data_IF_348828253360
#
_entry.id   IF_348828253360
#
_cell.length_a   1.000
_cell.length_b   1.000
_cell.length_c   1.000
_cell.angle_alpha   90.00
_cell.angle_beta   90.00
_cell.angle_gamma   90.00
#
_symmetry.space_group_name_H-M   'P 1'
#
loop_
_entity.id
_entity.type
_entity.pdbx_description
1 polymer ?
#
# COMPACT_ATOMS: atom_id res chain seq x y z
N UNK A 1 -15.90 10.44 -14.61
CA UNK A 1 -15.43 10.83 -13.29
C UNK A 1 -16.56 10.24 -11.88
N UNK A 2 -17.37 10.79 -12.07
CA UNK A 2 -18.54 10.06 -11.44
C UNK A 2 -18.86 8.34 -11.16
N UNK A 3 -18.48 7.66 -11.97
CA UNK A 3 -18.60 5.92 -11.87
C UNK A 3 -17.37 5.47 -10.99
N UNK A 4 -16.17 6.31 -11.38
CA UNK A 4 -15.13 5.82 -10.51
C UNK A 4 -15.28 6.28 -8.79
N UNK A 5 -16.11 7.31 -8.69
CA UNK A 5 -16.44 7.70 -7.32
C UNK A 5 -17.34 7.15 -6.60
N UNK A 6 -18.45 6.64 -7.62
CA UNK A 6 -19.45 5.30 -6.88
C UNK A 6 -18.83 4.08 -6.91
N UNK A 7 -17.42 3.39 -6.86
CA UNK A 7 -16.63 2.40 -7.27
C UNK A 7 -16.09 2.43 -6.32
N UNK A 8 -15.49 3.63 -5.53
CA UNK A 8 -14.66 3.98 -4.75
C UNK A 8 -15.37 3.78 -3.43
N UNK A 9 -16.92 4.30 -3.80
CA UNK A 9 -17.49 4.69 -2.49
C UNK A 9 -18.27 2.96 -2.29
N UNK A 10 -18.44 2.26 -3.29
CA UNK A 10 -18.63 0.57 -2.69
C UNK A 10 -17.65 0.22 -2.51
N UNK A 11 -16.07 0.45 -2.08
CA UNK A 11 -15.52 -0.55 -1.73
C UNK A 11 -15.38 0.04 0.05
N UNK A 12 -15.90 1.17 -0.13
CA UNK A 12 -16.10 1.77 1.22
C UNK A 12 -17.21 1.17 2.15
N UNK A 13 -18.13 0.39 1.69
CA UNK A 13 -19.28 -0.36 2.13
C UNK A 13 -18.96 -1.95 1.96
N UNK A 14 -17.54 -2.31 1.61
CA UNK A 14 -17.43 -3.32 1.61
C UNK A 14 -17.10 -3.74 2.95
N UNK A 15 -17.66 -4.34 3.86
CA UNK A 15 -17.34 -3.89 5.27
C UNK A 15 -18.02 -5.86 5.74
N UNK A 16 -16.96 -6.83 6.48
CA UNK A 16 -17.28 -7.73 7.20
C UNK A 16 -17.31 -7.33 8.68
N UNK A 17 -17.75 -8.01 9.49
CA UNK A 17 -17.20 -7.87 11.23
C UNK A 17 -16.29 -9.16 11.04
N UNK A 18 -15.80 -10.08 10.28
CA UNK A 18 -14.59 -10.45 10.51
C UNK A 18 -13.40 -9.93 9.88
N UNK A 19 -12.40 -10.11 10.73
CA UNK A 19 -11.44 -9.25 9.23
C UNK A 19 -10.58 -10.70 8.58
N UNK A 20 -10.77 -11.64 8.33
CA UNK A 20 -10.42 -12.52 7.38
C UNK A 20 -11.29 -12.61 6.17
N UNK A 21 -12.66 -12.18 6.06
CA UNK A 21 -13.43 -12.15 5.58
C UNK A 21 -13.49 -10.62 4.98
N UNK A 22 -12.71 -9.73 5.56
CA UNK A 22 -12.71 -8.94 5.20
C UNK A 22 -11.13 -8.79 4.05
N UNK A 23 -10.42 -9.34 4.14
CA UNK A 23 -9.38 -9.52 3.42
C UNK A 23 -9.93 -10.26 2.41
N UNK A 24 -10.42 -11.32 2.01
CA UNK A 24 -10.93 -12.40 1.17
C UNK A 24 -11.82 -11.39 0.41
N UNK A 25 -13.08 -10.27 0.47
CA UNK A 25 -13.79 -9.11 0.27
C UNK A 25 -12.66 -8.76 -1.05
N UNK A 26 -11.68 -7.84 -0.17
CA UNK A 26 -10.69 -6.90 -0.94
C UNK A 26 -9.82 -7.75 -1.76
N UNK A 27 -9.41 -9.13 -1.54
CA UNK A 27 -8.86 -9.76 -2.65
C UNK A 27 -9.74 -10.09 -3.83
N UNK A 28 -10.72 -9.93 -3.61
CA UNK A 28 -11.90 -10.16 -4.79
C UNK A 28 -12.33 -8.85 -5.66
N UNK A 29 -12.42 -7.97 -4.85
CA UNK A 29 -12.70 -6.95 -5.35
C UNK A 29 -11.73 -6.46 -6.49
N UNK A 30 -10.18 -6.48 -6.00
CA UNK A 30 -8.89 -6.09 -6.73
C UNK A 30 -9.43 -7.13 -7.74
N UNK A 31 -9.51 -8.31 -7.63
CA UNK A 31 -9.61 -9.39 -8.82
C UNK A 31 -10.70 -8.98 -10.17
N UNK A 32 -11.80 -8.58 -9.56
CA UNK A 32 -12.86 -8.19 -10.58
C UNK A 32 -12.40 -6.86 -11.14
N UNK A 33 -11.85 -5.66 -10.52
CA UNK A 33 -11.50 -4.50 -11.04
C UNK A 33 -10.26 -4.42 -11.99
N UNK A 34 -9.42 -5.15 -11.79
CA UNK A 34 -8.06 -5.73 -12.59
C UNK A 34 -8.48 -5.60 -13.70
N UNK A 35 -9.51 -5.96 -14.63
CA UNK A 35 -9.82 -6.53 -15.98
C UNK A 35 -10.20 -4.97 -16.68
N UNK A 36 -10.15 -3.31 -15.57
CA UNK A 36 -10.79 -2.33 -16.05
C UNK A 36 -10.16 -1.69 -16.77
N UNK A 37 -8.33 -1.85 -16.92
CA UNK A 37 -7.82 -1.62 -17.60
C UNK A 37 -7.06 -0.35 -16.68
N UNK A 38 -5.61 0.52 -17.01
CA UNK A 38 -5.12 1.50 -16.73
C UNK A 38 -5.86 2.78 -16.01
N UNK A 39 -6.90 3.25 -16.88
CA UNK A 39 -7.61 4.19 -16.55
C UNK A 39 -8.58 4.11 -15.20
N UNK A 40 -8.92 3.08 -15.16
CA UNK A 40 -9.69 2.95 -14.23
C UNK A 40 -8.82 2.17 -12.81
N UNK A 41 -7.92 1.79 -12.90
CA UNK A 41 -7.35 0.96 -11.87
C UNK A 41 -6.61 1.67 -11.17
N UNK A 42 -6.57 2.96 -12.04
CA UNK A 42 -5.83 4.09 -11.17
C UNK A 42 -6.58 4.96 -9.73
N UNK A 43 -7.95 4.97 -10.33
CA UNK A 43 -8.76 5.45 -9.28
C UNK A 43 -9.35 4.16 -8.27
N UNK A 44 -9.39 2.39 -8.72
CA UNK A 44 -9.83 1.71 -7.80
C UNK A 44 -9.25 1.11 -6.95
N UNK A 45 -8.06 1.31 -7.26
CA UNK A 45 -6.85 0.22 -6.69
C UNK A 45 -6.23 1.16 -5.48
N UNK A 46 -6.40 2.61 -5.37
CA UNK A 46 -5.81 3.23 -3.88
C UNK A 46 -6.62 2.98 -3.02
N UNK A 47 -8.11 3.12 -2.86
CA UNK A 47 -9.33 2.55 -1.73
C UNK A 47 -8.96 1.01 -2.09
N UNK A 48 -8.77 0.39 -2.28
CA UNK A 48 -7.94 -0.98 -1.93
C UNK A 48 -7.45 -1.38 -0.98
N UNK A 49 -6.14 -0.66 -1.52
CA UNK A 49 -5.05 -0.96 -0.75
C UNK A 49 -5.07 -0.16 0.70
N UNK A 50 -5.63 1.44 1.02
CA UNK A 50 -5.75 2.04 1.73
C UNK A 50 -6.64 1.02 2.58
N UNK A 51 -7.51 0.86 2.13
CA UNK A 51 -8.28 -0.31 3.45
C UNK A 51 -7.36 -1.71 3.13
N UNK A 52 -6.42 -2.04 2.71
CA UNK A 52 -5.93 -3.12 2.87
C UNK A 52 -4.96 -2.58 4.32
N UNK A 53 -4.15 -1.66 3.75
CA UNK A 53 -3.44 -1.15 5.17
C UNK A 53 -4.46 -1.34 6.65
N UNK A 54 -5.22 -0.31 6.41
CA UNK A 54 -6.00 -0.56 8.01
C UNK A 54 -6.26 -1.91 8.14
N UNK A 55 -7.25 -2.80 7.22
CA UNK A 55 -6.52 -4.10 7.94
C UNK A 55 -5.68 -4.89 8.32
N UNK A 56 -4.45 -4.67 8.39
CA UNK A 56 -3.54 -4.57 8.56
C UNK A 56 -3.19 -4.56 10.24
N UNK A 57 -3.66 -2.92 10.57
CA UNK A 57 -3.42 -2.45 11.67
C UNK A 57 -5.00 -2.98 12.50
N UNK A 58 -5.85 -3.50 11.83
CA UNK A 58 -6.66 -4.07 13.04
C UNK A 58 -6.80 -5.68 13.15
N UNK A 59 -5.62 -6.21 12.56
CA UNK A 59 -4.60 -7.46 13.44
C UNK A 59 -3.88 -7.23 13.79
N UNK A 60 -2.99 -6.02 14.35
CA UNK A 60 -2.14 -5.53 15.30
C UNK A 60 -3.08 -5.52 17.08
N UNK A 61 -4.12 -4.29 16.50
CA UNK A 61 -5.13 -3.95 17.50
C UNK A 61 -5.53 -5.02 18.21
N UNK A 62 -6.00 -6.34 17.38
CA UNK A 62 -6.46 -7.74 18.22
C UNK A 62 -5.34 -8.67 18.01
N UNK A 63 -4.67 -8.86 17.96
CA UNK A 63 -3.27 -9.44 17.88
C UNK A 63 -3.56 -11.16 18.55
N UNK A 64 -4.10 -10.98 19.59
CA UNK A 64 -4.79 -12.00 21.01
C UNK A 64 -5.78 -12.85 20.43
N UNK A 65 -6.82 -12.04 19.40
CA UNK A 65 -7.73 -12.60 18.44
C UNK A 65 -7.69 -13.49 18.20
N UNK A 66 -6.43 -13.45 17.22
CA UNK A 66 -5.82 -13.73 15.31
C UNK A 66 -4.65 -14.47 15.72
N UNK A 67 -5.17 -16.20 15.49
CA UNK A 67 -3.71 -16.62 15.79
C UNK A 67 -2.86 -16.19 14.14
N UNK A 68 -1.40 -15.97 14.45
CA UNK A 68 -0.17 -15.87 13.23
C UNK A 68 -0.67 -14.37 12.68
N UNK A 69 -1.32 -13.34 13.15
CA UNK A 69 -1.68 -11.99 12.70
C UNK A 69 -0.56 -11.57 12.31
N UNK A 70 0.72 -11.78 12.55
CA UNK A 70 1.94 -11.49 11.45
C UNK A 70 2.19 -11.99 10.41
N UNK A 71 1.58 -13.23 10.58
CA UNK A 71 2.01 -13.86 8.55
C UNK A 71 0.45 -13.43 7.92
N UNK A 72 -0.23 -12.83 8.79
CA UNK A 72 -1.53 -11.96 7.44
C UNK A 72 -1.11 -10.47 7.67
N UNK A 73 -0.54 -10.27 8.35
CA UNK A 73 0.27 -8.62 7.84
C UNK A 73 1.34 -8.77 6.55
N UNK A 74 2.02 -9.71 6.88
CA UNK A 74 2.98 -10.05 5.98
C UNK A 74 2.05 -10.28 4.21
N UNK A 75 0.79 -11.08 4.50
CA UNK A 75 0.43 -11.31 3.48
C UNK A 75 -0.69 -10.37 2.87
N UNK A 76 -1.33 -9.54 3.94
CA UNK A 76 -1.23 -8.06 3.00
C UNK A 76 -0.51 -7.33 2.72
N UNK A 77 0.64 -7.06 3.06
CA UNK A 77 1.15 -6.41 2.67
C UNK A 77 2.29 -6.52 1.25
N UNK A 78 2.23 -8.12 1.19
CA UNK A 78 2.25 -8.62 -0.38
C UNK A 78 0.97 -8.29 -1.23
N UNK A 79 0.37 -8.57 -0.79
CA UNK A 79 -1.12 -8.24 -1.99
C UNK A 79 -1.31 -6.58 -2.23
N UNK A 80 -0.51 -5.77 -1.16
CA UNK A 80 -0.70 -4.17 -1.60
C UNK A 80 0.72 -4.20 -2.69
N UNK A 81 1.78 -4.52 -2.44
CA UNK A 81 3.31 -4.48 -2.82
C UNK A 81 2.54 -4.79 -4.77
N UNK A 82 1.65 -6.05 -4.51
CA UNK A 82 1.76 -6.38 -6.15
C UNK A 82 0.46 -5.46 -7.02
N UNK A 83 -0.86 -5.12 -6.12
CA UNK A 83 -1.25 -4.19 -6.67
C UNK A 83 -1.01 -2.87 -6.73
N UNK A 84 0.20 -2.30 -6.00
CA UNK A 84 0.69 -1.58 -6.34
C UNK A 84 1.76 -1.35 -7.60
N UNK A 85 2.23 -2.52 -8.30
CA UNK A 85 2.92 -3.05 -9.25
C UNK A 85 2.15 -2.80 -10.73
N UNK A 86 1.15 -3.31 -10.47
CA UNK A 86 -0.06 -2.90 -11.46
C UNK A 86 -0.07 -1.38 -11.75
N UNK A 87 -0.07 -0.76 -10.58
CA UNK A 87 -0.56 0.86 -11.01
C UNK A 87 0.83 1.09 -11.72
N UNK A 88 2.02 0.50 -11.91
CA UNK A 88 3.80 0.76 -12.38
C UNK A 88 3.30 0.24 -13.44
N UNK A 89 3.21 -0.93 -14.32
CA UNK A 89 2.92 -1.29 -15.25
C UNK A 89 1.79 -0.44 -15.93
N UNK A 90 1.25 0.15 -15.42
CA UNK A 90 0.14 0.86 -15.94
C UNK A 90 0.63 2.59 -16.56
N UNK A 91 2.33 2.41 -16.30
CA UNK A 91 2.91 3.65 -16.80
C UNK A 91 2.13 4.82 -15.42
N UNK A 92 1.69 4.52 -14.76
CA UNK A 92 1.96 5.63 -13.17
C UNK A 92 3.38 5.57 -12.24
N UNK A 93 3.44 7.20 -12.36
CA UNK A 93 4.92 7.28 -11.69
C UNK A 93 4.52 7.58 -9.96
N UNK A 94 3.43 8.54 -9.98
CA UNK A 94 3.94 9.50 -8.63
C UNK A 94 2.89 8.88 -7.99
N UNK A 95 1.71 8.33 -8.17
CA UNK A 95 0.54 7.31 -7.32
C UNK A 95 1.16 6.10 -6.94
N UNK A 96 2.07 5.37 -7.55
CA UNK A 96 2.48 3.82 -6.99
C UNK A 96 3.52 4.49 -5.79
N UNK A 97 4.51 5.56 -6.02
CA UNK A 97 5.24 6.29 -5.36
C UNK A 97 4.75 6.69 -3.91
N UNK A 98 3.94 7.26 -4.23
CA UNK A 98 3.19 7.51 -2.69
C UNK A 98 2.21 6.44 -1.79
N UNK A 99 2.00 5.54 -2.43
CA UNK A 99 1.46 4.44 -1.67
C UNK A 99 2.39 3.67 -1.62
N UNK A 100 3.58 3.46 -2.16
CA UNK A 100 4.57 2.50 -1.31
C UNK A 100 5.08 3.13 -0.16
N UNK A 101 5.28 4.65 -0.23
CA UNK A 101 5.94 5.25 1.21
C UNK A 101 4.83 5.63 2.14
N UNK A 102 4.02 5.18 1.87
CA UNK A 102 2.36 5.25 3.02
C UNK A 102 2.35 3.33 3.35
N UNK A 103 2.62 2.81 2.86
CA UNK A 103 2.65 1.15 2.93
C UNK A 103 4.27 0.95 4.04
N UNK A 104 5.51 1.92 3.65
CA UNK A 104 6.09 1.41 4.61
C UNK A 104 6.33 2.64 5.72
N UNK A 105 5.75 3.33 5.62
CA UNK A 105 5.38 3.86 7.17
C UNK A 105 4.03 3.03 8.08
N UNK A 106 3.26 2.44 7.26
CA UNK A 106 2.08 1.61 7.86
C UNK A 106 3.04 0.18 8.28
N UNK A 107 4.09 -0.26 7.51
CA UNK A 107 4.71 -1.52 8.21
C UNK A 107 5.55 -1.14 9.18
N UNK A 108 6.11 0.15 9.50
CA UNK A 108 6.74 0.94 10.12
C UNK A 108 6.60 0.60 11.87
N UNK A 109 5.47 1.07 11.68
CA UNK A 109 4.20 1.49 12.90
C UNK A 109 3.77 0.12 13.98
N UNK A 110 3.26 -0.90 12.17
CA UNK A 110 2.65 -1.85 12.55
C UNK A 110 3.63 -3.01 13.70
N UNK A 111 5.25 -3.42 13.13
CA UNK A 111 5.83 -3.79 13.65
C UNK A 111 6.17 -5.70 13.97
N UNK A 112 5.23 -6.24 12.67
CA UNK A 112 5.18 -7.33 12.85
C UNK A 112 6.64 -8.19 12.24
N UNK A 113 6.86 -9.89 12.61
CA UNK A 113 7.95 -10.43 12.19
C UNK A 113 8.37 -9.73 10.32
N UNK A 114 9.98 -9.59 10.73
CA UNK A 114 10.48 -9.54 9.18
C UNK A 114 9.89 -7.98 8.41
N UNK A 115 9.13 -7.11 9.44
CA UNK A 115 8.93 -5.87 8.52
C UNK A 115 10.08 -4.69 8.17
N UNK A 116 10.64 -5.05 9.04
CA UNK A 116 12.30 -4.25 8.19
C UNK A 116 12.43 -4.50 7.18
N UNK A 117 12.46 -5.70 7.04
CA UNK A 117 12.83 -6.01 5.62
C UNK A 117 11.63 -5.34 4.10
N UNK A 118 10.78 -5.50 4.60
CA UNK A 118 9.79 -5.33 3.63
C UNK A 118 9.50 -3.54 3.43
N UNK A 119 9.63 -3.42 5.14
CA UNK A 119 9.40 -1.69 4.76
C UNK A 119 10.63 -0.88 3.76
N UNK A 120 11.65 -1.37 4.02
CA UNK A 120 13.20 -1.61 3.28
C UNK A 120 12.91 -1.65 1.72
N UNK A 121 12.15 -2.99 1.38
CA UNK A 121 11.86 -3.24 -0.06
C UNK A 121 11.01 -2.33 -0.64
N UNK A 122 10.10 -1.73 0.22
CA UNK A 122 8.83 -0.63 0.24
C UNK A 122 9.52 0.99 -0.46
N UNK A 123 10.73 0.94 0.46
CA UNK A 123 11.17 2.23 -0.16
C UNK A 123 11.73 2.59 -1.20
N UNK A 124 12.38 1.26 -1.39
CA UNK A 124 13.13 0.97 -2.78
C UNK A 124 12.32 1.09 -3.93
N UNK A 125 11.03 0.54 -3.60
CA UNK A 125 10.58 0.53 -4.99
C UNK A 125 10.26 2.19 -5.07
N UNK A 126 9.93 2.98 -4.39
CA UNK A 126 9.21 3.93 -4.65
C UNK A 126 10.59 4.88 -4.71
N UNK A 127 11.94 4.70 -4.76
CA UNK A 127 12.80 5.22 -4.84
C UNK A 127 13.51 5.36 -6.11
N UNK A 128 13.24 3.71 -6.83
CA UNK A 128 13.55 3.47 -8.42
C UNK A 128 12.55 3.74 -8.93
N UNK A 129 10.99 4.54 -8.90
CA UNK A 129 10.14 5.59 -9.25
C UNK A 129 10.56 6.41 -9.49
N UNK A 130 11.38 6.90 -8.30
CA UNK A 130 11.49 8.99 -8.49
C UNK A 130 12.48 8.92 -9.15
N UNK A 131 13.64 8.14 -9.51
CA UNK A 131 14.67 8.08 -10.24
C UNK A 131 14.52 8.07 -11.82
N UNK A 132 14.01 6.39 -11.88
CA UNK A 132 13.51 6.34 -13.32
C UNK A 132 12.57 7.06 -14.17
N UNK A 133 11.46 7.32 -13.46
CA UNK A 133 10.43 7.69 -14.36
C UNK A 133 9.62 9.38 -13.49
N UNK A 134 10.07 10.07 -12.44
CA UNK A 134 9.73 11.14 -12.21
C UNK A 134 10.87 12.00 -12.76
N UNK A 135 10.73 13.27 -14.15
CA UNK A 135 11.23 14.08 -14.82
C UNK A 135 11.68 15.39 -14.93
N UNK A 136 9.78 15.67 -14.29
CA UNK A 136 9.52 17.25 -14.12
C UNK A 136 9.92 17.76 -12.98
N UNK A 137 10.77 19.27 -12.93
CA UNK A 137 12.10 19.18 -11.90
C UNK A 137 10.96 19.44 -11.05
N UNK A 138 9.73 20.19 -11.16
CA UNK A 138 8.51 20.28 -9.92
C UNK A 138 7.80 19.25 -9.34
N UNK A 139 7.81 18.30 -9.55
CA UNK A 139 7.49 16.52 -9.21
C UNK A 139 8.96 16.02 -8.32
N UNK A 140 9.70 16.14 -9.34
CA UNK A 140 10.71 15.84 -8.41
C UNK A 140 11.58 16.10 -7.21
N UNK A 141 10.91 17.75 -7.17
CA UNK A 141 11.47 18.23 -5.76
C UNK A 141 10.26 17.96 -4.58
N UNK A 142 8.93 17.66 -4.81
CA UNK A 142 7.77 17.34 -4.21
C UNK A 142 8.11 15.68 -4.36
N UNK A 143 8.50 14.98 -4.99
CA UNK A 143 8.45 13.38 -4.94
C UNK A 143 9.84 13.67 -3.89
N UNK A 144 11.58 13.73 -3.64
CA UNK A 144 12.06 13.95 -2.95
C UNK A 144 11.89 14.43 -1.69
N UNK A 145 11.22 15.60 -1.46
CA UNK A 145 10.82 16.03 0.03
C UNK A 145 9.95 14.67 0.40
N UNK A 146 9.21 14.56 0.04
CA UNK A 146 8.11 13.33 0.42
C UNK A 146 8.87 11.93 1.24
N UNK A 147 10.03 11.54 0.22
CA UNK A 147 10.75 10.35 0.33
C UNK A 147 11.74 10.94 1.64
N UNK A 148 12.13 12.14 1.86
CA UNK A 148 12.67 12.17 2.76
C UNK A 148 12.00 12.42 4.06
N UNK A 149 10.76 12.88 3.87
CA UNK A 149 9.75 13.36 5.25
C UNK A 149 9.26 11.98 5.49
N UNK A 150 9.07 11.07 4.57
CA UNK A 150 8.81 9.42 5.21
C UNK A 150 9.92 8.89 5.88
N UNK A 151 11.06 9.09 5.17
CA UNK A 151 12.21 8.87 6.23
C UNK A 151 12.84 9.12 7.37
N UNK A 152 12.58 10.29 7.97
CA UNK A 152 12.33 10.69 9.00
C UNK A 152 11.22 9.99 9.99
N UNK A 153 10.04 9.87 9.48
CA UNK A 153 9.27 9.06 10.56
C UNK A 153 9.23 7.55 10.61
N UNK A 154 9.95 6.73 9.94
CA UNK A 154 10.46 5.66 10.10
C UNK A 154 11.15 5.74 11.00
N UNK A 155 11.07 4.18 11.71
CA UNK A 155 11.69 4.55 13.43
C UNK A 155 11.92 2.34 13.21
N UNK A 156 11.60 1.57 12.28
CA UNK A 156 12.01 0.49 12.16
C UNK A 156 13.30 -0.46 11.75
N UNK A 157 14.06 1.01 11.03
CA UNK A 157 15.53 0.21 10.81
C UNK A 157 16.42 0.42 12.04
N UNK A 158 16.76 -0.93 11.90
CA UNK A 158 18.05 -0.96 13.26
C UNK A 158 19.77 -0.07 11.91
N UNK A 159 20.38 -0.18 13.16
CA UNK A 159 21.74 0.73 12.33
C UNK A 159 22.44 0.27 11.12
N UNK A 160 22.26 -0.75 10.76
CA UNK A 160 22.73 -1.37 9.61
C UNK A 160 22.01 -0.85 8.22
N UNK A 161 20.69 -0.17 8.25
CA UNK A 161 19.48 -0.50 7.73
C UNK A 161 19.58 1.50 7.61
N UNK A 162 19.44 2.06 8.69
CA UNK A 162 19.09 3.41 9.38
C UNK A 162 19.85 4.18 8.21
#
# INVERSE_FOLDING_TARGET
MEEQGLLARLIHHFKSDSADDQYLILSAARKALQGGGAKRIQHTFPPIIFHAYRLAFTYKERKDEYEMWEKKCQKIFQFCHQTITLLVKAELAELPLRLYLQGALAISDIGFANHETIAYEYLSQAFSLYEDEISDSKAQLAAITLIIATFEQINCFGAENA
#
